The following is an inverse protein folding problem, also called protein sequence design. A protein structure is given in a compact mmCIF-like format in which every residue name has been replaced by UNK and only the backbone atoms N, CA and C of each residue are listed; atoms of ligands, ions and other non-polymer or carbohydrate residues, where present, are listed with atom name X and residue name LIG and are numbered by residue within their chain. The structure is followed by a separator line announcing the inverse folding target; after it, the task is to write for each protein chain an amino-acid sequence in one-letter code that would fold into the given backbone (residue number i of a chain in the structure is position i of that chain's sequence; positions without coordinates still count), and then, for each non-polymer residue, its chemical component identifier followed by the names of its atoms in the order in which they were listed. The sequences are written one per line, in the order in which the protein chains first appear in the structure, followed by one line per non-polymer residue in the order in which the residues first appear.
data_IF_092123689914
#
_entry.id   IF_092123689914
#
_cell.length_a   1.000
_cell.length_b   1.000
_cell.length_c   1.000
_cell.angle_alpha   90.00
_cell.angle_beta   90.00
_cell.angle_gamma   90.00
#
_symmetry.space_group_name_H-M   'P 1'
#
loop_
_entity.id
_entity.type
_entity.pdbx_description
1 polymer ?
#
# COMPACT_ATOMS: atom_id res chain seq x y z
N UNK A 1 -67.95 -45.00 22.30
CA UNK A 1 -66.79 -43.91 22.27
C UNK A 1 -65.98 -43.83 22.00
N UNK A 2 -65.56 -43.65 20.88
CA UNK A 2 -64.17 -43.21 20.16
C UNK A 2 -62.98 -42.42 20.88
N UNK A 3 -62.11 -43.46 21.97
CA UNK A 3 -61.38 -42.60 22.16
C UNK A 3 -60.13 -41.63 21.11
N UNK A 4 -60.46 -41.06 20.34
CA UNK A 4 -59.24 -39.81 19.71
C UNK A 4 -58.24 -39.60 20.39
N UNK A 5 -57.31 -40.63 19.78
CA UNK A 5 -55.65 -40.49 20.59
C UNK A 5 -55.32 -38.98 19.72
N UNK A 6 -55.50 -37.36 20.46
CA UNK A 6 -54.68 -36.37 20.18
C UNK A 6 -53.41 -36.30 20.16
N UNK A 7 -52.29 -36.50 19.08
CA UNK A 7 -50.84 -36.85 19.41
C UNK A 7 -50.03 -35.59 19.79
N UNK A 8 -50.98 -33.88 19.80
CA UNK A 8 -50.39 -33.16 20.43
C UNK A 8 -50.19 -32.65 22.02
N UNK A 9 -50.56 -33.71 22.35
CA UNK A 9 -51.09 -33.74 23.93
C UNK A 9 -49.84 -33.65 24.66
N UNK A 10 -48.81 -34.45 24.12
CA UNK A 10 -47.61 -34.88 25.03
C UNK A 10 -46.30 -33.89 23.99
N UNK A 11 -46.82 -33.04 23.56
CA UNK A 11 -45.77 -32.39 23.21
C UNK A 11 -45.99 -30.52 23.96
N UNK A 12 -44.69 -30.86 24.57
CA UNK A 12 -44.54 -29.59 25.37
C UNK A 12 -43.69 -28.54 24.26
N UNK A 13 -44.45 -27.29 23.87
CA UNK A 13 -44.13 -26.11 22.84
C UNK A 13 -42.60 -25.98 23.43
N UNK A 14 -42.16 -26.14 24.50
CA UNK A 14 -40.92 -25.61 25.26
C UNK A 14 -39.58 -26.88 24.59
N UNK A 15 -39.83 -27.92 23.89
CA UNK A 15 -38.89 -28.98 23.62
C UNK A 15 -38.89 -28.60 22.36
N UNK A 16 -39.29 -28.16 21.22
CA UNK A 16 -38.97 -28.05 19.92
C UNK A 16 -37.68 -27.15 19.44
N UNK A 17 -36.95 -26.84 20.92
CA UNK A 17 -36.14 -25.83 20.32
C UNK A 17 -34.97 -25.66 21.42
N UNK A 18 -34.26 -26.58 21.83
CA UNK A 18 -33.12 -26.33 22.58
C UNK A 18 -32.81 -24.87 21.98
N UNK A 19 -32.94 -23.89 22.89
CA UNK A 19 -32.69 -22.29 22.67
C UNK A 19 -31.30 -22.14 22.78
N UNK A 20 -30.23 -22.48 21.53
CA UNK A 20 -28.92 -22.04 21.31
C UNK A 20 -28.78 -20.83 21.90
N UNK A 21 -28.44 -20.86 23.31
CA UNK A 21 -27.49 -19.81 24.44
C UNK A 21 -26.39 -20.03 23.85
N UNK A 22 -25.88 -19.69 22.44
CA UNK A 22 -24.25 -19.44 22.69
C UNK A 22 -24.18 -18.63 23.56
N UNK A 23 -23.51 -18.59 24.51
CA UNK A 23 -23.07 -17.96 25.59
C UNK A 23 -21.72 -17.64 24.77
N UNK A 24 -21.55 -16.50 24.41
CA UNK A 24 -20.30 -16.03 23.46
C UNK A 24 -19.65 -15.51 24.63
N UNK A 25 -18.91 -16.32 26.09
CA UNK A 25 -18.04 -15.95 26.76
C UNK A 25 -16.55 -15.60 25.97
N UNK A 26 -16.23 -14.71 24.53
CA UNK A 26 -15.15 -14.02 24.51
C UNK A 26 -15.24 -13.09 25.24
N UNK A 27 -14.30 -13.48 26.06
CA UNK A 27 -13.41 -12.01 26.79
C UNK A 27 -13.40 -10.08 26.23
N UNK A 28 -14.79 -9.71 26.19
CA UNK A 28 -14.85 -8.93 25.64
C UNK A 28 -13.78 -7.54 26.25
N UNK A 29 -13.41 -7.86 27.53
CA UNK A 29 -12.51 -6.87 28.36
C UNK A 29 -10.97 -7.13 27.54
N UNK A 30 -10.60 -8.35 27.44
CA UNK A 30 -9.45 -8.80 26.33
C UNK A 30 -9.19 -8.47 24.88
N UNK A 31 -10.34 -8.65 24.18
CA UNK A 31 -10.36 -7.72 22.98
C UNK A 31 -10.25 -6.11 23.03
N UNK A 32 -11.15 -5.55 24.13
CA UNK A 32 -10.92 -4.24 24.08
C UNK A 32 -9.54 -3.79 24.40
N UNK A 33 -8.99 -4.43 24.89
CA UNK A 33 -7.46 -4.11 25.94
C UNK A 33 -6.49 -4.68 24.71
N UNK A 34 -6.42 -5.42 23.94
CA UNK A 34 -5.74 -5.98 22.66
C UNK A 34 -6.09 -4.57 21.78
N UNK A 35 -7.31 -3.84 20.93
CA UNK A 35 -7.43 -2.91 19.99
C UNK A 35 -7.09 -1.51 20.87
N UNK A 36 -7.29 -1.37 21.82
CA UNK A 36 -6.71 0.21 22.46
C UNK A 36 -4.92 -0.34 22.52
N UNK A 37 -4.50 -1.01 23.19
CA UNK A 37 -2.97 -1.39 22.80
C UNK A 37 -2.71 -1.10 21.31
N UNK A 38 -3.19 -1.81 20.44
CA UNK A 38 -2.76 -1.65 19.19
C UNK A 38 -3.29 -0.44 18.21
N UNK A 39 -4.16 0.07 18.61
CA UNK A 39 -3.78 2.08 18.84
C UNK A 39 -3.52 2.48 18.79
N UNK A 40 -2.90 2.78 20.44
CA UNK A 40 -2.52 3.52 20.78
C UNK A 40 -1.19 3.10 20.01
N UNK A 41 -0.12 1.82 19.86
CA UNK A 41 1.19 2.14 19.57
C UNK A 41 1.20 2.43 18.10
N UNK A 42 0.23 2.39 17.35
CA UNK A 42 -0.23 2.53 15.61
C UNK A 42 -0.42 4.39 15.76
N UNK A 43 -0.86 4.86 16.92
CA UNK A 43 -0.67 6.54 16.79
C UNK A 43 0.38 6.84 17.33
N UNK A 44 1.19 6.29 17.70
CA UNK A 44 2.49 6.76 18.29
C UNK A 44 3.52 6.60 17.25
N UNK A 45 3.45 5.62 16.47
CA UNK A 45 3.85 5.63 15.02
C UNK A 45 3.93 6.91 14.57
N UNK A 46 2.10 6.54 14.14
CA UNK A 46 2.30 7.89 12.95
C UNK A 46 2.14 9.35 13.20
N UNK A 47 2.14 9.72 14.63
CA UNK A 47 2.74 11.09 15.46
C UNK A 47 4.11 11.11 14.77
N UNK A 48 5.25 9.96 14.85
CA UNK A 48 6.53 9.91 14.57
C UNK A 48 6.30 10.11 13.63
N UNK A 49 5.82 9.72 12.12
CA UNK A 49 6.38 9.43 11.14
C UNK A 49 5.62 10.77 10.47
N UNK A 50 4.85 11.48 10.94
CA UNK A 50 4.36 12.96 11.02
C UNK A 50 5.33 14.02 11.28
N UNK A 51 5.83 13.54 12.45
CA UNK A 51 6.66 14.31 12.62
C UNK A 51 7.63 14.77 12.03
N UNK A 52 8.50 13.54 11.91
CA UNK A 52 9.73 13.33 11.03
C UNK A 52 9.64 14.02 9.61
N UNK A 53 8.21 13.74 8.83
CA UNK A 53 7.55 14.28 7.82
C UNK A 53 7.68 16.13 7.93
N UNK A 54 7.24 16.53 8.64
CA UNK A 54 7.02 18.00 9.32
C UNK A 54 8.65 18.64 9.29
N UNK A 55 9.59 17.86 9.92
CA UNK A 55 11.06 18.14 10.17
C UNK A 55 11.66 18.14 8.71
N UNK A 56 11.37 17.43 7.56
CA UNK A 56 12.09 17.45 6.73
C UNK A 56 11.46 19.01 5.59
N UNK A 57 9.52 19.03 5.82
CA UNK A 57 8.69 20.32 5.26
C UNK A 57 9.82 21.72 6.19
N UNK A 58 9.87 21.60 7.45
CA UNK A 58 10.92 22.86 7.76
C UNK A 58 12.32 22.54 7.26
N UNK A 59 12.79 21.72 6.71
CA UNK A 59 13.89 21.41 7.01
C UNK A 59 14.53 22.00 5.39
N UNK A 60 13.96 21.90 4.17
CA UNK A 60 13.42 22.19 2.95
C UNK A 60 13.57 23.85 2.52
N UNK A 61 13.42 24.68 3.73
CA UNK A 61 13.78 26.15 3.38
C UNK A 61 15.45 26.47 3.92
N UNK A 62 16.13 25.21 3.69
CA UNK A 62 18.02 25.39 4.01
C UNK A 62 18.34 24.32 3.29
N UNK A 63 18.92 24.70 2.19
CA UNK A 63 19.56 23.60 0.89
C UNK A 63 19.57 22.59 1.65
N UNK A 64 19.34 21.55 2.03
CA UNK A 64 19.45 20.12 2.55
C UNK A 64 20.04 19.57 1.16
N UNK A 65 20.96 18.74 2.44
CA UNK A 65 21.81 17.14 0.97
C UNK A 65 20.56 16.45 0.72
N UNK A 66 21.21 16.17 -0.67
CA UNK A 66 19.84 15.72 -1.27
C UNK A 66 19.98 14.18 -0.82
N UNK A 67 20.88 13.61 -0.63
CA UNK A 67 21.15 12.31 0.27
C UNK A 67 20.42 12.06 1.81
N UNK A 68 20.07 12.85 2.53
CA UNK A 68 19.67 13.02 3.81
C UNK A 68 17.91 13.21 3.05
N UNK A 69 17.50 13.96 2.65
CA UNK A 69 16.10 13.72 2.09
C UNK A 69 15.92 12.48 1.46
N UNK A 70 16.35 11.57 0.89
CA UNK A 70 15.96 10.21 0.39
C UNK A 70 16.16 9.40 1.70
N UNK A 71 17.59 9.62 2.77
CA UNK A 71 17.04 8.77 3.40
C UNK A 71 15.84 8.90 4.77
N UNK A 72 15.16 9.94 4.84
CA UNK A 72 14.29 10.29 5.71
C UNK A 72 12.82 10.25 5.14
N UNK A 73 12.94 10.07 3.80
CA UNK A 73 11.89 9.77 2.65
C UNK A 73 11.25 8.02 3.20
N UNK A 74 12.81 7.55 3.04
CA UNK A 74 12.63 6.05 3.13
C UNK A 74 12.44 5.42 4.25
N UNK A 75 12.70 6.09 5.43
CA UNK A 75 12.58 6.14 6.54
C UNK A 75 10.84 5.93 7.37
N UNK A 76 10.48 7.03 6.83
CA UNK A 76 9.35 7.29 6.35
C UNK A 76 8.28 6.71 6.38
N UNK A 77 8.74 5.93 4.92
CA UNK A 77 7.89 4.73 3.91
C UNK A 77 8.31 3.45 4.61
N UNK A 78 9.33 2.98 5.45
CA UNK A 78 9.62 1.79 6.08
C UNK A 78 8.40 1.74 7.36
N UNK A 79 8.59 3.29 8.12
CA UNK A 79 7.64 3.16 9.44
C UNK A 79 5.89 3.22 8.84
N UNK A 80 5.62 3.31 7.71
CA UNK A 80 4.23 3.38 7.25
C UNK A 80 3.73 1.44 7.03
N UNK A 81 4.74 1.27 6.04
CA UNK A 81 4.62 -0.22 5.79
C UNK A 81 4.81 -0.99 7.32
N UNK A 82 5.87 -0.60 8.46
CA UNK A 82 5.85 -1.53 9.32
C UNK A 82 4.75 -1.59 10.61
N UNK A 83 4.07 -0.29 10.11
CA UNK A 83 2.43 -0.14 10.72
C UNK A 83 1.46 -1.18 10.16
N UNK A 84 1.15 -0.96 9.11
CA UNK A 84 0.77 -1.81 8.42
C UNK A 84 0.41 -3.02 8.80
N UNK A 85 2.30 -3.92 8.55
CA UNK A 85 2.39 -5.37 8.59
C UNK A 85 1.46 -5.53 10.31
N UNK A 86 2.28 -4.54 11.24
CA UNK A 86 1.44 -4.70 12.78
C UNK A 86 0.19 -4.19 12.84
N UNK A 87 -0.73 -3.88 12.04
CA UNK A 87 -2.16 -4.01 12.10
C UNK A 87 -2.24 -5.44 11.85
N UNK A 88 -2.12 -6.19 10.83
CA UNK A 88 -2.51 -7.53 9.99
C UNK A 88 -1.87 -8.14 11.08
N UNK A 89 -0.90 -8.18 11.48
CA UNK A 89 -0.19 -9.42 12.34
C UNK A 89 -1.54 -8.91 14.23
N UNK A 90 -1.24 -7.95 14.67
CA UNK A 90 -1.93 -8.26 16.11
C UNK A 90 -3.57 -8.06 15.94
N UNK A 91 -4.16 -7.58 14.69
CA UNK A 91 -5.93 -7.86 14.82
C UNK A 91 -6.49 -8.70 14.24
N UNK A 92 -5.63 -9.94 13.48
CA UNK A 92 -6.03 -11.01 12.95
C UNK A 92 -5.80 -12.38 13.98
N UNK A 93 -5.25 -11.77 15.53
CA UNK A 93 -5.20 -13.01 16.15
C UNK A 93 -4.39 -14.20 15.87
N UNK A 94 -3.18 -14.06 14.90
CA UNK A 94 -3.13 -15.40 14.53
C UNK A 94 -1.49 -16.17 15.29
N UNK A 95 -2.05 -16.59 16.51
CA UNK A 95 -0.87 -17.91 17.00
C UNK A 95 -1.24 -19.21 16.46
N UNK A 96 -2.42 -20.06 16.97
CA UNK A 96 -2.57 -21.16 16.69
C UNK A 96 -3.57 -21.74 15.60
N UNK A 97 -4.14 -20.83 15.41
CA UNK A 97 -5.61 -20.96 14.94
C UNK A 97 -4.90 -20.03 12.88
N UNK A 98 -4.04 -19.77 12.63
CA UNK A 98 -3.89 -18.47 12.04
C UNK A 98 -3.39 -19.42 10.24
N UNK A 99 -3.05 -20.53 10.38
CA UNK A 99 -2.53 -21.05 8.65
C UNK A 99 -3.44 -21.01 7.67
N UNK A 100 -4.49 -21.54 8.07
CA UNK A 100 -6.21 -21.02 6.76
C UNK A 100 -6.09 -19.25 6.82
N UNK A 101 -6.20 -18.59 8.02
CA UNK A 101 -6.51 -16.86 8.07
C UNK A 101 -5.37 -16.17 7.44
N UNK A 102 -4.19 -16.75 7.44
CA UNK A 102 -3.02 -15.96 6.51
C UNK A 102 -2.65 -15.66 4.90
N UNK A 103 -3.37 -17.08 4.63
CA UNK A 103 -3.44 -17.87 3.54
C UNK A 103 -4.47 -16.49 2.67
N UNK A 104 -5.32 -16.36 3.40
CA UNK A 104 -6.72 -15.43 2.83
C UNK A 104 -6.59 -13.95 2.75
N UNK A 105 -5.59 -13.60 3.29
CA UNK A 105 -4.84 -12.02 3.14
C UNK A 105 -3.82 -11.89 3.14
N UNK A 106 -2.70 -13.14 2.52
CA UNK A 106 -1.64 -13.31 2.11
C UNK A 106 -1.58 -12.89 0.60
N UNK A 107 -2.51 -14.04 -0.12
CA UNK A 107 -3.14 -14.11 -1.41
C UNK A 107 -3.53 -12.52 -1.62
N UNK A 108 -4.41 -11.64 -1.35
CA UNK A 108 -4.95 -10.13 -1.81
C UNK A 108 -3.61 -9.39 -1.49
N UNK A 109 -3.08 -9.52 -0.92
CA UNK A 109 -1.72 -8.40 -0.45
C UNK A 109 -0.62 -8.80 -1.24
N UNK A 110 -0.04 -9.97 -1.74
CA UNK A 110 0.23 -10.76 -2.98
C UNK A 110 -0.28 -10.10 -4.65
N UNK A 111 -1.14 -10.30 -4.73
CA UNK A 111 -1.67 -10.26 -5.89
C UNK A 111 -1.48 -8.18 -6.24
N UNK A 112 -1.81 -7.76 -4.77
CA UNK A 112 -1.86 -6.22 -5.04
C UNK A 112 -0.44 -5.81 -5.18
N UNK A 113 0.59 -6.42 -4.91
CA UNK A 113 1.65 -6.21 -5.31
C UNK A 113 2.42 -6.68 -6.63
N UNK A 114 1.86 -8.15 -6.79
CA UNK A 114 1.88 -8.34 -7.98
C UNK A 114 1.79 -7.53 -9.48
N UNK A 115 0.48 -6.71 -8.61
CA UNK A 115 -0.34 -6.29 -9.88
C UNK A 115 0.63 -4.34 -9.78
N UNK A 116 0.63 -3.71 -9.04
CA UNK A 116 1.72 -2.62 -8.94
C UNK A 116 2.61 -2.69 -10.20
N UNK A 117 3.16 -3.99 -9.53
CA UNK A 117 4.82 -4.19 -10.55
C UNK A 117 4.19 -4.57 -11.91
N UNK A 118 3.45 -4.91 -12.23
CA UNK A 118 2.54 -5.45 -13.75
C UNK A 118 2.10 -3.87 -14.38
N UNK A 119 1.37 -3.24 -13.65
CA UNK A 119 1.10 -1.84 -14.00
C UNK A 119 2.38 -1.11 -14.37
N UNK A 120 3.16 -1.18 -13.52
CA UNK A 120 4.59 -0.27 -13.51
C UNK A 120 5.37 -0.25 -14.61
N UNK A 121 5.54 -1.69 -15.13
CA UNK A 121 6.29 -2.71 -16.13
C UNK A 121 5.65 -1.91 -17.01
N UNK A 122 3.74 -1.76 -17.39
CA UNK A 122 3.33 -1.69 -18.69
C UNK A 122 3.56 -0.09 -18.63
N UNK A 123 3.47 0.76 -17.69
CA UNK A 123 3.20 1.84 -17.64
C UNK A 123 4.57 2.30 -18.25
N UNK A 124 5.86 1.62 -17.80
CA UNK A 124 7.11 2.26 -18.52
C UNK A 124 7.04 2.06 -20.05
N UNK A 125 6.65 0.80 -20.22
CA UNK A 125 7.08 0.20 -21.61
C UNK A 125 5.79 1.51 -22.65
N UNK A 126 4.63 1.85 -22.11
CA UNK A 126 3.82 2.78 -22.20
C UNK A 126 4.36 4.32 -22.82
N UNK A 127 5.61 4.99 -21.60
CA UNK A 127 6.17 5.85 -21.73
C UNK A 127 7.72 5.75 -22.46
N UNK A 128 7.87 4.71 -23.20
CA UNK A 128 8.82 4.52 -23.64
C UNK A 128 8.57 4.41 -25.20
N UNK A 129 7.14 3.62 -25.44
CA UNK A 129 6.68 3.47 -26.54
C UNK A 129 6.25 4.94 -27.39
N UNK A 130 5.53 5.92 -26.18
CA UNK A 130 5.15 7.16 -27.02
C UNK A 130 6.01 8.24 -26.88
N UNK A 131 7.61 7.88 -26.47
CA UNK A 131 8.87 8.79 -26.66
C UNK A 131 9.12 8.40 -27.85
N UNK A 132 8.77 7.35 -27.91
CA UNK A 132 9.63 6.72 -29.53
C UNK A 132 9.15 6.94 -30.78
N UNK A 133 7.32 7.14 -30.69
CA UNK A 133 6.57 6.76 -31.70
C UNK A 133 5.81 8.50 -32.04
N UNK A 134 6.10 9.96 -30.92
CA UNK A 134 5.64 10.57 -31.11
C UNK A 134 6.78 12.11 -30.83
N UNK A 135 7.24 12.54 -32.22
CA UNK A 135 8.80 13.45 -32.54
C UNK A 135 8.46 14.79 -31.64
N UNK A 136 6.83 15.27 -31.82
CA UNK A 136 6.56 16.38 -31.30
C UNK A 136 6.85 16.32 -29.38
N UNK A 137 6.45 15.58 -28.92
CA UNK A 137 6.15 15.15 -27.80
C UNK A 137 7.78 14.99 -27.06
N UNK A 138 8.66 14.48 -27.54
CA UNK A 138 10.27 14.78 -27.23
C UNK A 138 10.83 16.15 -26.96
N UNK A 139 10.51 17.61 -28.22
CA UNK A 139 11.05 18.39 -28.05
C UNK A 139 10.00 19.27 -26.95
N UNK A 140 8.97 18.88 -26.39
CA UNK A 140 8.26 19.68 -25.27
C UNK A 140 8.89 18.91 -24.04
N UNK A 141 9.45 17.91 -23.92
CA UNK A 141 9.99 17.25 -22.22
C UNK A 141 11.53 17.54 -22.22
N UNK A 142 12.29 18.01 -23.38
CA UNK A 142 13.54 18.31 -23.35
C UNK A 142 13.59 20.19 -23.16
N UNK A 143 14.81 20.19 -22.38
CA UNK A 143 14.94 21.31 -22.01
C UNK A 143 15.44 22.24 -23.02
N UNK A 144 14.46 23.22 -23.58
CA UNK A 144 14.71 24.09 -24.38
C UNK A 144 16.20 24.48 -24.75
N UNK A 145 17.29 24.85 -24.97
CA UNK A 145 18.72 24.85 -24.63
C UNK A 145 20.03 25.30 -25.38
N UNK A 146 19.70 23.47 -26.27
CA UNK A 146 20.80 23.55 -27.57
C UNK A 146 20.09 23.43 -28.97
N UNK A 147 20.79 24.50 -29.86
CA UNK A 147 20.70 23.91 -31.06
C UNK A 147 21.34 23.24 -31.88
N UNK A 148 20.38 21.81 -31.87
CA UNK A 148 20.73 20.99 -32.90
C UNK A 148 21.72 21.20 -33.56
N UNK A 149 23.35 21.26 -33.68
CA UNK A 149 23.83 22.16 -35.04
C UNK A 149 24.16 20.35 -35.68
N UNK A 150 23.87 20.42 -37.14
CA UNK A 150 23.99 19.33 -38.14
C UNK A 150 25.75 19.57 -37.96
N UNK A 151 26.34 18.29 -38.08
CA UNK A 151 27.41 17.95 -37.84
C UNK A 151 28.40 18.48 -38.91
N UNK A 152 27.48 18.66 -39.91
CA UNK A 152 28.17 19.34 -41.53
C UNK A 152 28.28 20.44 -41.38
N UNK A 153 27.91 21.44 -40.68
CA UNK A 153 28.75 22.59 -40.29
C UNK A 153 29.29 23.17 -40.17
N UNK A 154 30.40 22.24 -39.03
CA UNK A 154 31.81 21.84 -38.97
C UNK A 154 32.42 22.04 -39.45
N UNK A 155 32.54 20.77 -40.78
CA UNK A 155 32.87 20.54 -42.13
C UNK A 155 33.01 21.32 -42.97
N UNK A 156 32.33 22.12 -42.91
CA UNK A 156 32.30 23.34 -44.28
C UNK A 156 33.32 24.80 -43.73
N UNK A 157 32.90 25.01 -42.14
CA UNK A 157 33.90 25.72 -41.88
C UNK A 157 35.12 26.01 -41.10
N UNK A 158 35.33 24.70 -41.02
CA UNK A 158 37.21 24.15 -41.59
C UNK A 158 37.71 24.45 -42.18
N UNK A 159 37.20 23.43 -43.39
CA UNK A 159 37.72 24.01 -44.68
C UNK A 159 37.75 25.02 -45.03
N UNK A 160 36.97 26.13 -45.17
CA UNK A 160 37.18 27.60 -45.16
C UNK A 160 38.07 28.34 -44.44
N UNK A 161 38.66 28.16 -43.17
CA UNK A 161 39.76 28.73 -42.36
C UNK A 161 41.25 27.84 -42.73
N UNK A 162 41.37 26.59 -43.61
CA UNK A 162 42.65 26.51 -44.15
C UNK A 162 43.06 26.96 -45.52
N UNK A 163 42.07 27.95 -46.29
CA UNK A 163 42.05 28.28 -47.31
C UNK A 163 42.54 29.97 -47.40
N UNK A 164 42.97 30.25 -46.87
CA UNK A 164 43.57 31.51 -46.30
C UNK A 164 44.88 31.53 -45.13
#
# INVERSE_FOLDING_TARGET
MSNHYDPTKDISPSAAYPEVSFAHHTDDSTFKKRVIRTTVILSVLTVLELALGFTIYALHKGEPSHALLLFIKGVVCILTLAKAYYIVSVFMHLGDEIRNFIMTIVVPLLLFIWFIIAFLADGHSYKTLRNQYDPYFKESTTPSGHPVIPSDVHKYNSQKGQRQ
#
